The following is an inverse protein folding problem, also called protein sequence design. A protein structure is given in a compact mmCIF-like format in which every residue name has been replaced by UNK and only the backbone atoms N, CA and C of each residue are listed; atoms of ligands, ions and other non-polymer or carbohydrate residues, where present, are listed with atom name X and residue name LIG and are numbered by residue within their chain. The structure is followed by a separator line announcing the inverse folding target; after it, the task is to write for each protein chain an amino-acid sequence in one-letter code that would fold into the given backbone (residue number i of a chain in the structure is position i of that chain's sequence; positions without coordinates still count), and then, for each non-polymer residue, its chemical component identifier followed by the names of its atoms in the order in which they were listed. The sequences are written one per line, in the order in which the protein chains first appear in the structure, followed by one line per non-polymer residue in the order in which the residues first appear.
data_IF_559560853792
#
_entry.id   IF_559560853792
#
_cell.length_a   1.000
_cell.length_b   1.000
_cell.length_c   1.000
_cell.angle_alpha   90.00
_cell.angle_beta   90.00
_cell.angle_gamma   90.00
#
_symmetry.space_group_name_H-M   'P 1'
#
loop_
_entity.id
_entity.type
_entity.pdbx_description
1 polymer ?
#
# COMPACT_ATOMS: atom_id res chain seq x y z
N UNK A 1 13.03 47.47 -3.07
CA UNK A 1 14.85 46.77 -3.82
C UNK A 1 14.14 45.65 -3.88
N UNK A 2 14.95 44.93 -2.43
CA UNK A 2 14.86 43.18 -2.66
C UNK A 2 13.67 42.40 -2.15
N UNK A 3 12.36 43.07 -1.77
CA UNK A 3 11.54 42.54 -1.71
C UNK A 3 10.19 42.22 -2.94
N UNK A 4 10.11 43.20 -3.77
CA UNK A 4 10.12 43.30 -4.68
C UNK A 4 10.06 42.17 -5.84
N UNK A 5 11.35 42.04 -5.66
CA UNK A 5 12.40 41.32 -6.37
C UNK A 5 11.78 39.37 -6.15
N UNK A 6 11.47 39.28 -4.78
CA UNK A 6 11.35 37.99 -4.75
C UNK A 6 9.53 37.53 -5.07
N UNK A 7 8.86 38.51 -4.84
CA UNK A 7 7.44 38.30 -5.20
C UNK A 7 7.32 37.99 -6.45
N UNK A 8 7.97 38.13 -7.66
CA UNK A 8 8.20 38.48 -8.99
C UNK A 8 8.47 36.94 -9.02
N UNK A 9 9.18 36.57 -8.26
CA UNK A 9 10.23 35.04 -8.60
C UNK A 9 8.96 34.04 -8.39
N UNK A 10 8.19 34.25 -6.83
CA UNK A 10 7.25 33.54 -6.43
C UNK A 10 6.20 33.58 -8.04
N UNK A 11 5.86 34.29 -8.33
CA UNK A 11 4.61 34.30 -9.32
C UNK A 11 4.75 33.20 -10.53
N UNK A 12 6.24 33.48 -10.85
CA UNK A 12 6.51 32.84 -11.99
C UNK A 12 6.65 31.73 -11.98
N UNK A 13 7.37 30.91 -10.69
CA UNK A 13 8.37 29.55 -10.62
C UNK A 13 6.85 28.87 -10.15
N UNK A 14 5.60 29.16 -9.81
CA UNK A 14 4.30 28.43 -9.53
C UNK A 14 3.80 27.84 -10.67
N UNK A 15 3.63 28.43 -11.71
CA UNK A 15 3.23 28.18 -13.16
C UNK A 15 3.88 27.31 -13.67
N UNK A 16 5.01 27.50 -13.90
CA UNK A 16 6.50 26.53 -14.34
C UNK A 16 6.45 25.04 -13.68
N UNK A 17 6.38 25.64 -12.39
CA UNK A 17 5.99 24.19 -11.55
C UNK A 17 4.85 23.13 -12.03
N UNK A 18 3.62 24.15 -12.13
CA UNK A 18 2.68 23.48 -12.58
C UNK A 18 2.45 23.17 -14.03
N UNK A 19 3.57 23.66 -14.77
CA UNK A 19 3.32 23.58 -16.07
C UNK A 19 3.85 22.60 -16.46
N UNK A 20 5.56 21.95 -15.61
CA UNK A 20 6.33 20.95 -15.66
C UNK A 20 5.82 19.41 -15.47
N UNK A 21 5.03 19.72 -14.04
CA UNK A 21 4.16 18.69 -13.56
C UNK A 21 3.33 17.87 -14.33
N UNK A 22 2.83 19.46 -15.21
CA UNK A 22 1.59 18.68 -16.35
C UNK A 22 2.07 18.38 -17.52
N UNK A 23 3.32 18.84 -17.97
CA UNK A 23 4.27 18.10 -19.36
C UNK A 23 4.51 16.59 -18.60
N UNK A 24 5.36 16.83 -17.43
CA UNK A 24 5.76 15.27 -16.65
C UNK A 24 5.00 14.03 -16.41
N UNK A 25 3.48 14.60 -15.95
CA UNK A 25 2.82 13.22 -15.24
C UNK A 25 1.18 13.54 -16.41
N UNK A 26 1.58 14.50 -17.59
CA UNK A 26 0.04 14.92 -18.18
C UNK A 26 -0.16 13.56 -19.30
N UNK A 27 0.67 13.16 -19.63
CA UNK A 27 0.11 11.23 -20.26
C UNK A 27 -0.55 10.48 -19.26
N UNK A 28 -0.43 10.51 -17.72
CA UNK A 28 -1.11 9.58 -16.32
C UNK A 28 -2.14 10.56 -15.93
N UNK A 29 -2.51 11.98 -16.12
CA UNK A 29 -3.52 12.90 -15.60
C UNK A 29 -4.64 12.77 -17.00
N UNK A 30 -4.29 12.67 -17.85
CA UNK A 30 -4.83 12.46 -18.98
C UNK A 30 -5.57 10.89 -19.19
N UNK A 31 -4.88 10.04 -18.77
CA UNK A 31 -5.49 8.80 -18.42
C UNK A 31 -6.67 8.85 -17.36
N UNK A 32 -6.16 9.37 -16.09
CA UNK A 32 -6.75 9.34 -15.22
C UNK A 32 -8.49 10.03 -15.59
N UNK A 33 -8.04 10.88 -16.16
CA UNK A 33 -9.23 12.42 -16.63
C UNK A 33 -9.90 11.36 -17.79
N UNK A 34 -9.60 10.56 -18.80
CA UNK A 34 -10.55 9.66 -19.58
C UNK A 34 -11.00 8.54 -18.92
N UNK A 35 -10.44 8.53 -17.49
CA UNK A 35 -11.02 7.32 -16.88
C UNK A 35 -12.24 7.93 -16.07
N UNK A 36 -12.18 9.01 -15.29
CA UNK A 36 -13.01 9.62 -14.93
C UNK A 36 -14.60 9.92 -15.92
N UNK A 37 -13.97 10.54 -17.02
CA UNK A 37 -15.16 11.27 -17.74
C UNK A 37 -15.98 9.77 -18.48
N UNK A 38 -15.75 8.84 -18.00
CA UNK A 38 -16.90 7.24 -18.42
C UNK A 38 -17.85 7.45 -16.89
N UNK A 39 -16.99 8.20 -15.41
CA UNK A 39 -17.73 8.12 -14.36
C UNK A 39 -18.51 9.24 -14.74
N UNK A 40 -19.90 9.40 -15.37
CA UNK A 40 -20.37 10.59 -15.32
C UNK A 40 -20.85 10.88 -13.97
N UNK A 41 -20.56 12.79 -14.33
CA UNK A 41 -21.30 13.33 -13.22
C UNK A 41 -22.68 13.57 -13.80
N UNK A 42 -23.68 13.32 -13.24
CA UNK A 42 -25.10 13.57 -13.45
C UNK A 42 -25.64 14.06 -12.25
N UNK A 43 -25.60 15.59 -11.66
CA UNK A 43 -26.71 16.09 -11.08
C UNK A 43 -26.79 15.66 -10.00
N UNK A 44 -28.02 16.44 -9.13
CA UNK A 44 -28.60 16.18 -8.04
C UNK A 44 -29.91 15.43 -7.88
N UNK A 45 -30.22 14.47 -7.01
CA UNK A 45 -31.20 13.66 -7.10
C UNK A 45 -30.98 11.95 -7.23
N UNK A 46 -31.75 10.97 -6.95
CA UNK A 46 -31.62 9.64 -6.74
C UNK A 46 -30.01 8.90 -6.14
N UNK A 47 -30.51 8.54 -5.12
CA UNK A 47 -30.53 7.23 -4.29
C UNK A 47 -29.43 6.31 -5.06
N UNK A 48 -29.54 5.77 -3.93
CA UNK A 48 -28.56 4.37 -3.72
C UNK A 48 -28.53 3.30 -4.59
N UNK A 49 -28.27 2.22 -5.38
CA UNK A 49 -28.43 1.00 -5.30
C UNK A 49 -27.27 0.41 -5.24
N UNK A 50 -27.06 -0.39 -3.96
CA UNK A 50 -26.46 -1.27 -3.75
C UNK A 50 -25.69 -2.50 -4.63
N UNK A 51 -24.36 -2.57 -4.58
CA UNK A 51 -23.70 -3.97 -4.89
C UNK A 51 -24.11 -5.01 -5.41
N UNK A 52 -23.12 -5.06 -6.68
CA UNK A 52 -22.89 -6.13 -7.63
C UNK A 52 -21.62 -6.04 -8.30
N UNK A 53 -20.58 -4.99 -8.42
CA UNK A 53 -19.24 -5.14 -9.25
C UNK A 53 -18.31 -5.94 -8.67
N UNK A 54 -18.34 -6.53 -7.97
CA UNK A 54 -16.77 -7.42 -7.71
C UNK A 54 -16.01 -7.87 -8.64
N UNK A 55 -17.11 -8.72 -10.02
CA UNK A 55 -16.50 -9.43 -10.94
C UNK A 55 -15.83 -8.29 -11.97
N UNK A 56 -16.64 -7.04 -12.73
CA UNK A 56 -16.41 -6.16 -13.39
C UNK A 56 -15.15 -5.29 -12.41
N UNK A 57 -15.04 -5.07 -11.82
CA UNK A 57 -13.80 -4.62 -11.11
C UNK A 57 -12.61 -5.12 -11.55
N UNK A 58 -12.98 -6.18 -10.88
CA UNK A 58 -11.65 -7.06 -11.28
C UNK A 58 -11.55 -7.55 -12.43
N UNK A 59 -12.22 -7.85 -13.31
CA UNK A 59 -12.18 -8.03 -14.95
C UNK A 59 -11.64 -6.56 -15.92
N UNK A 60 -11.83 -5.61 -15.47
CA UNK A 60 -11.65 -4.29 -16.10
C UNK A 60 -10.32 -3.88 -15.08
N UNK A 61 -9.90 -4.30 -14.03
CA UNK A 61 -8.67 -4.35 -13.52
C UNK A 61 -7.54 -5.24 -14.21
N UNK A 62 -8.12 -6.32 -14.67
CA UNK A 62 -7.33 -7.74 -15.40
C UNK A 62 -7.01 -6.85 -16.62
N UNK A 63 -7.97 -6.61 -17.72
CA UNK A 63 -8.07 -5.97 -18.70
C UNK A 63 -7.43 -4.95 -18.95
N UNK A 64 -7.64 -3.84 -18.13
CA UNK A 64 -6.28 -2.70 -18.09
C UNK A 64 -4.98 -3.20 -17.65
N UNK A 65 -4.32 -4.03 -16.99
CA UNK A 65 -3.33 -4.53 -16.41
C UNK A 65 -2.55 -4.96 -17.76
N UNK A 66 -3.57 -6.35 -18.41
CA UNK A 66 -3.60 -6.69 -19.48
C UNK A 66 -2.99 -5.79 -20.86
N UNK A 67 -3.78 -4.80 -21.17
CA UNK A 67 -3.51 -3.87 -22.00
C UNK A 67 -2.38 -2.96 -21.67
N UNK A 68 -2.36 -2.67 -20.37
CA UNK A 68 -1.15 -2.03 -19.77
C UNK A 68 -0.07 -3.03 -20.60
N UNK A 69 0.44 -3.71 -20.71
CA UNK A 69 1.27 -4.64 -21.29
C UNK A 69 1.98 -4.52 -22.47
N UNK A 70 1.10 -3.79 -23.42
CA UNK A 70 1.71 -3.61 -24.67
C UNK A 70 2.28 -1.75 -25.55
N UNK A 71 3.06 -1.44 -25.74
CA UNK A 71 3.55 -0.50 -26.35
C UNK A 71 4.40 0.25 -25.18
N UNK A 72 5.42 0.71 -24.94
CA UNK A 72 6.61 1.12 -26.36
C UNK A 72 7.81 0.35 -25.77
N UNK A 73 9.00 0.55 -26.88
CA UNK A 73 10.35 0.32 -27.20
C UNK A 73 11.10 1.27 -26.75
N UNK A 74 11.98 1.71 -26.18
CA UNK A 74 12.86 2.34 -26.37
C UNK A 74 13.82 2.65 -24.51
N UNK A 75 14.69 1.82 -25.11
CA UNK A 75 15.97 2.28 -23.79
C UNK A 75 16.54 2.76 -22.42
N UNK A 76 16.05 1.71 -22.27
CA UNK A 76 17.00 1.99 -20.63
C UNK A 76 16.70 1.69 -19.00
N UNK A 77 16.48 0.76 -18.45
CA UNK A 77 16.72 0.31 -17.04
C UNK A 77 15.54 0.48 -16.13
N UNK A 78 15.04 0.76 -16.37
CA UNK A 78 13.83 1.64 -15.85
C UNK A 78 12.23 0.63 -15.56
N UNK A 79 12.10 0.21 -17.35
CA UNK A 79 10.70 -0.75 -17.83
C UNK A 79 11.15 -2.19 -16.60
N UNK A 80 12.93 -2.41 -16.54
CA UNK A 80 12.91 -3.99 -15.95
C UNK A 80 12.08 -4.14 -14.59
N UNK A 81 12.46 -3.18 -13.96
CA UNK A 81 12.35 -3.27 -12.35
C UNK A 81 10.41 -3.01 -11.99
N UNK A 82 9.63 -2.21 -12.73
CA UNK A 82 8.53 -1.90 -12.89
C UNK A 82 7.92 -3.36 -13.53
N UNK A 83 8.36 -3.66 -14.74
CA UNK A 83 7.88 -5.02 -15.14
C UNK A 83 7.77 -5.95 -14.23
N UNK A 84 9.16 -6.48 -13.50
CA UNK A 84 9.40 -7.55 -12.53
C UNK A 84 8.23 -7.15 -11.59
N UNK A 85 7.91 -5.84 -11.41
CA UNK A 85 7.11 -5.80 -9.67
C UNK A 85 5.71 -5.91 -10.17
N UNK A 86 4.87 -5.39 -11.78
CA UNK A 86 3.68 -5.94 -12.36
C UNK A 86 3.57 -7.11 -12.21
N UNK A 87 4.65 -7.90 -12.63
CA UNK A 87 4.37 -9.35 -12.66
C UNK A 87 4.13 -9.84 -11.79
N UNK A 88 5.16 -9.64 -10.71
CA UNK A 88 5.47 -10.04 -9.20
C UNK A 88 3.89 -10.14 -8.62
N UNK A 89 3.48 -8.97 -8.90
CA UNK A 89 1.53 -8.25 -8.27
C UNK A 89 1.04 -9.77 -9.08
N UNK A 90 1.00 -9.51 -10.62
CA UNK A 90 -0.30 -10.21 -10.95
C UNK A 90 -0.13 -11.70 -11.09
N UNK A 91 0.93 -12.14 -10.43
CA UNK A 91 1.52 -13.81 -10.18
C UNK A 91 1.23 -14.21 -8.72
N UNK A 92 0.78 -13.13 -7.95
CA UNK A 92 0.33 -13.25 -6.60
C UNK A 92 -0.86 -13.75 -6.01
N UNK A 93 -1.65 -12.66 -7.64
CA UNK A 93 -3.23 -12.68 -7.37
C UNK A 93 -3.81 -13.56 -8.30
N UNK A 94 -4.06 -14.87 -7.27
CA UNK A 94 -4.86 -15.51 -7.96
C UNK A 94 -6.41 -15.10 -7.46
N UNK A 95 -7.82 -15.98 -8.07
CA UNK A 95 -9.27 -15.92 -7.65
C UNK A 95 -9.35 -16.17 -6.54
N UNK A 96 -8.49 -16.80 -5.71
CA UNK A 96 -8.56 -17.85 -4.52
C UNK A 96 -7.89 -17.32 -3.67
N UNK A 97 -6.86 -16.29 -3.68
CA UNK A 97 -6.55 -15.40 -3.29
C UNK A 97 -6.96 -13.90 -2.78
N UNK A 98 -7.33 -14.04 -4.09
CA UNK A 98 -8.63 -12.15 -4.30
C UNK A 98 -9.65 -12.78 -3.45
N UNK A 99 -10.68 -13.76 -2.98
CA UNK A 99 -11.71 -14.26 -2.60
C UNK A 99 -11.59 -14.31 -0.83
N UNK A 100 -9.85 -14.88 -1.11
CA UNK A 100 -9.45 -14.83 0.95
C UNK A 100 -9.08 -13.34 1.42
N UNK A 101 -8.45 -12.44 0.49
CA UNK A 101 -7.90 -11.05 0.88
C UNK A 101 -9.44 -10.12 1.21
N UNK A 102 -10.41 -10.75 0.49
CA UNK A 102 -12.03 -10.18 0.34
C UNK A 102 -12.51 -10.10 2.03
N UNK A 103 -12.19 -11.20 2.72
CA UNK A 103 -12.40 -10.92 4.32
C UNK A 103 -11.18 -11.00 5.31
N UNK A 104 -10.02 -11.03 4.59
CA UNK A 104 -8.64 -11.08 5.52
C UNK A 104 -9.13 -9.42 6.43
N UNK A 105 -8.39 -9.52 7.89
CA UNK A 105 -8.45 -9.12 8.67
C UNK A 105 -6.99 -8.49 9.45
N UNK A 106 -6.25 -7.48 8.74
CA UNK A 106 -4.67 -6.87 9.52
C UNK A 106 -4.94 -6.31 10.14
N UNK A 107 -4.17 -6.52 11.41
CA UNK A 107 -3.69 -5.62 12.37
C UNK A 107 -2.24 -4.77 11.68
N UNK A 108 -2.63 -3.48 11.91
CA UNK A 108 -1.30 -2.21 11.37
C UNK A 108 -1.09 -1.38 12.52
N UNK A 109 0.16 -1.81 13.10
CA UNK A 109 0.45 -0.51 14.24
C UNK A 109 1.45 0.22 14.29
N UNK A 110 1.38 1.19 14.04
CA UNK A 110 2.14 2.08 13.10
C UNK A 110 1.79 4.40 13.93
N UNK A 111 2.49 4.46 14.29
CA UNK A 111 2.08 6.24 15.32
C UNK A 111 1.80 6.83 14.66
N UNK A 112 1.80 6.42 13.38
CA UNK A 112 1.65 7.82 12.22
C UNK A 112 0.49 7.20 10.65
N UNK A 113 -0.47 6.65 11.38
CA UNK A 113 -1.44 5.57 10.45
C UNK A 113 -1.12 6.16 9.29
N UNK A 114 -1.59 7.65 9.00
CA UNK A 114 -1.68 8.76 7.85
C UNK A 114 -0.82 8.18 6.64
N UNK A 115 1.05 8.21 7.40
CA UNK A 115 1.93 7.88 6.68
C UNK A 115 1.41 6.42 5.51
N UNK A 116 0.94 5.53 6.05
CA UNK A 116 0.56 4.57 5.33
C UNK A 116 -0.60 4.22 4.47
N UNK A 117 -1.23 5.29 4.22
CA UNK A 117 -2.62 5.31 3.54
C UNK A 117 -2.61 4.91 2.49
N UNK A 118 -1.82 5.08 1.30
CA UNK A 118 -2.01 4.46 0.03
C UNK A 118 -2.02 3.20 0.15
N UNK A 119 -0.92 2.35 0.61
CA UNK A 119 -0.53 1.09 0.97
C UNK A 119 -1.72 0.44 1.24
N UNK A 120 -2.55 1.06 2.62
CA UNK A 120 -3.61 0.29 2.90
C UNK A 120 -4.77 0.55 1.93
N UNK A 121 -4.83 1.58 1.49
CA UNK A 121 -6.00 1.84 0.25
C UNK A 121 -6.16 1.04 -0.95
N UNK A 122 -4.71 0.23 -1.17
CA UNK A 122 -3.97 -0.32 -2.40
C UNK A 122 -5.25 -2.18 -2.34
N UNK A 123 -4.68 -2.53 -0.72
CA UNK A 123 -5.21 -3.52 -0.55
C UNK A 123 -6.43 -3.78 0.05
N UNK A 124 -7.07 -2.66 0.50
CA UNK A 124 -8.75 -2.42 0.86
C UNK A 124 -9.53 -2.51 -0.51
N UNK A 125 -8.93 -1.22 -1.35
CA UNK A 125 -9.73 -1.97 -3.14
C UNK A 125 -9.56 -3.73 -3.32
N UNK A 126 -9.13 -4.58 -2.35
CA UNK A 126 -9.12 -5.90 -3.00
C UNK A 126 -9.99 -6.52 -1.65
N UNK A 127 -10.55 -5.99 -1.12
CA UNK A 127 -11.42 -5.87 0.17
C UNK A 127 -11.11 -6.69 1.46
N UNK A 128 -9.36 -6.01 1.74
CA UNK A 128 -9.02 -6.63 3.43
C UNK A 128 -9.36 -5.10 4.04
N UNK A 129 -9.57 -5.79 5.32
CA UNK A 129 -10.02 -4.89 6.64
C UNK A 129 -8.72 -4.50 6.70
N UNK A 130 -8.42 -3.21 7.68
CA UNK A 130 -7.88 -2.63 8.18
C UNK A 130 -8.04 -2.43 9.62
N UNK A 131 -7.58 -3.04 11.14
CA UNK A 131 -7.70 -2.19 12.20
C UNK A 131 -6.24 -1.75 12.39
N UNK A 132 -6.44 -0.69 12.73
CA UNK A 132 -4.97 0.80 12.66
C UNK A 132 -4.73 0.89 14.58
N UNK A 133 -3.75 0.70 14.91
CA UNK A 133 -3.27 0.53 16.30
C UNK A 133 -2.21 1.68 16.28
N UNK A 134 -1.93 2.50 17.28
CA UNK A 134 -0.95 3.65 17.61
C UNK A 134 0.44 2.81 18.49
N UNK A 135 0.20 2.03 19.36
CA UNK A 135 1.25 1.44 20.14
C UNK A 135 0.91 -0.15 20.77
N UNK A 136 2.09 -0.57 21.19
CA UNK A 136 2.26 -1.90 21.60
C UNK A 136 1.05 -2.54 22.28
N UNK A 137 0.69 -1.75 23.73
CA UNK A 137 -0.37 -2.17 24.09
C UNK A 137 -1.25 -2.18 23.85
N UNK A 138 -1.94 -1.73 23.05
CA UNK A 138 -3.42 -1.51 22.20
C UNK A 138 -3.18 -2.49 21.23
N UNK A 139 -2.04 -2.76 20.10
CA UNK A 139 -2.20 -3.83 19.43
C UNK A 139 -2.31 -5.08 20.49
N UNK A 140 -1.39 -5.28 21.52
CA UNK A 140 -1.97 -6.52 22.44
C UNK A 140 -3.14 -6.49 23.12
N UNK A 141 -3.73 -5.34 23.27
CA UNK A 141 -5.49 -5.53 23.85
C UNK A 141 -6.53 -5.99 22.61
N UNK A 142 -5.97 -5.48 21.30
CA UNK A 142 -6.66 -5.97 20.20
C UNK A 142 -6.53 -7.38 20.14
N UNK A 143 -5.34 -8.17 20.26
CA UNK A 143 -4.99 -9.52 20.29
C UNK A 143 -5.54 -10.35 21.15
N UNK A 144 -6.29 -9.93 22.14
CA UNK A 144 -6.75 -11.03 23.34
C UNK A 144 -8.89 -11.33 22.92
N UNK A 145 -8.95 -9.72 22.15
CA UNK A 145 -10.24 -9.95 21.84
C UNK A 145 -10.66 -10.36 20.18
N UNK A 146 -10.28 -9.94 19.18
CA UNK A 146 -9.77 -10.38 17.66
C UNK A 146 -8.57 -11.19 17.63
N UNK A 147 -9.19 -12.53 16.52
CA UNK A 147 -8.30 -12.84 15.45
C UNK A 147 -7.78 -11.80 14.20
N UNK A 148 -6.49 -11.89 13.65
CA UNK A 148 -6.17 -11.41 12.96
C UNK A 148 -5.12 -11.99 11.63
N UNK A 149 -5.57 -12.14 10.63
CA UNK A 149 -4.95 -12.90 9.40
C UNK A 149 -2.99 -12.62 9.31
N UNK A 150 -2.91 -11.11 9.28
CA UNK A 150 -1.32 -10.30 9.38
C UNK A 150 -1.39 -9.64 10.30
N UNK A 151 0.01 -9.50 10.96
CA UNK A 151 -0.18 -7.66 11.21
C UNK A 151 1.50 -7.45 10.80
N UNK A 152 1.12 -6.31 10.43
CA UNK A 152 2.28 -5.13 9.84
C UNK A 152 2.57 -4.20 11.33
N UNK A 153 3.64 -4.38 11.21
CA UNK A 153 3.78 -3.25 12.62
C UNK A 153 5.20 -2.37 12.25
N UNK A 154 5.47 -1.08 12.53
CA UNK A 154 6.04 -0.17 12.58
C UNK A 154 7.25 -0.56 13.62
N UNK A 155 8.48 -0.54 13.26
CA UNK A 155 9.65 -1.22 13.87
C UNK A 155 10.53 -0.20 14.86
N UNK A 156 10.07 1.24 15.03
CA UNK A 156 10.10 2.22 15.59
C UNK A 156 8.86 3.10 16.28
N UNK A 157 8.38 3.58 17.37
CA UNK A 157 7.41 4.20 17.76
C UNK A 157 8.11 5.24 19.24
N UNK A 158 6.95 6.40 19.36
CA UNK A 158 7.10 6.95 20.42
C UNK A 158 7.38 6.03 21.89
N UNK A 159 8.75 6.25 21.90
CA UNK A 159 9.11 5.69 23.68
C UNK A 159 9.66 4.30 23.79
N UNK A 160 10.00 3.80 22.20
CA UNK A 160 10.82 2.19 22.00
C UNK A 160 11.30 2.06 20.38
N UNK A 161 12.76 2.32 20.43
CA UNK A 161 13.10 2.01 18.75
C UNK A 161 12.88 0.90 18.33
N UNK A 162 12.56 -0.18 19.55
CA UNK A 162 12.64 -1.62 19.36
C UNK A 162 11.24 -1.71 19.20
N UNK A 163 9.97 -0.89 19.03
CA UNK A 163 9.12 -1.43 19.35
C UNK A 163 7.97 -2.55 18.53
N UNK A 164 8.78 -2.83 16.96
CA UNK A 164 7.98 -3.78 16.41
C UNK A 164 8.73 -5.29 16.56
N UNK A 165 10.13 -5.13 17.14
CA UNK A 165 10.44 -6.68 18.11
C UNK A 165 9.82 -6.73 19.19
N UNK A 166 9.80 -6.02 20.07
CA UNK A 166 8.82 -6.14 21.38
C UNK A 166 7.26 -6.12 21.18
N UNK A 167 7.27 -6.36 20.76
CA UNK A 167 5.56 -6.67 20.10
C UNK A 167 5.37 -7.94 19.08
N UNK A 168 6.57 -8.13 18.79
CA UNK A 168 6.76 -9.67 18.09
C UNK A 168 6.98 -10.75 19.28
N UNK A 169 8.31 -10.75 19.88
CA UNK A 169 8.88 -11.46 20.88
C UNK A 169 7.69 -11.76 22.26
N UNK A 170 6.78 -10.30 22.27
CA UNK A 170 5.62 -10.94 23.15
C UNK A 170 5.21 -11.48 22.67
N UNK A 171 4.04 -12.04 21.41
CA UNK A 171 3.39 -12.69 20.76
C UNK A 171 3.58 -14.03 20.58
N UNK A 172 5.21 -13.85 20.52
CA UNK A 172 6.02 -15.27 20.27
C UNK A 172 5.78 -16.12 21.72
N UNK A 173 6.46 -15.33 22.40
CA UNK A 173 6.14 -15.63 24.16
C UNK A 173 4.92 -16.35 24.70
N UNK A 174 3.83 -15.53 23.93
CA UNK A 174 2.41 -16.40 24.34
C UNK A 174 1.90 -17.45 22.98
N UNK A 175 2.87 -17.98 22.62
CA UNK A 175 2.80 -19.35 21.91
C UNK A 175 1.43 -18.63 20.44
N UNK A 176 1.25 -16.59 19.88
CA UNK A 176 0.54 -17.01 18.94
C UNK A 176 1.75 -16.70 17.71
N UNK A 177 1.26 -17.62 16.81
CA UNK A 177 2.14 -17.95 15.62
C UNK A 177 1.84 -17.17 14.24
N UNK A 178 0.80 -15.76 14.25
CA UNK A 178 0.48 -15.16 13.58
C UNK A 178 1.83 -14.22 12.27
N UNK A 179 1.30 -14.27 11.11
CA UNK A 179 2.12 -13.70 10.25
C UNK A 179 2.40 -12.23 10.45
N UNK A 180 3.67 -12.25 10.56
CA UNK A 180 4.16 -10.70 11.15
C UNK A 180 5.29 -10.21 9.64
N UNK A 181 4.99 -8.84 10.10
CA UNK A 181 5.87 -8.31 8.72
C UNK A 181 6.19 -6.96 9.31
N UNK A 182 7.44 -6.91 9.64
CA UNK A 182 8.26 -5.17 10.23
C UNK A 182 8.54 -4.36 8.61
N UNK A 183 7.55 -2.94 8.66
CA UNK A 183 7.45 -2.31 7.97
C UNK A 183 8.35 -1.18 8.59
N UNK A 184 9.71 -0.50 7.84
CA UNK A 184 10.58 -0.17 8.27
C UNK A 184 11.18 1.00 7.49
N UNK A 185 11.67 2.31 8.06
CA UNK A 185 12.33 2.72 7.21
C UNK A 185 13.68 2.32 5.94
N UNK A 186 14.37 1.56 7.18
CA UNK A 186 15.53 0.90 6.51
C UNK A 186 15.31 -0.70 5.61
N UNK A 187 15.85 -1.23 4.86
CA UNK A 187 15.24 -2.37 4.07
C UNK A 187 16.60 -2.24 4.10
N UNK A 188 17.92 -2.44 4.58
CA UNK A 188 19.22 -3.20 4.61
C UNK A 188 18.60 -4.89 4.98
N UNK A 189 19.32 -5.42 4.50
CA UNK A 189 19.46 -7.14 4.28
C UNK A 189 19.74 -7.51 5.92
N UNK A 190 20.47 -6.58 7.07
CA UNK A 190 20.88 -7.28 8.03
C UNK A 190 19.80 -7.28 8.68
N UNK A 191 18.41 -5.89 8.62
CA UNK A 191 17.26 -6.14 9.30
C UNK A 191 16.82 -6.82 8.61
N UNK A 192 16.22 -7.42 7.39
CA UNK A 192 15.57 -8.58 7.03
C UNK A 192 15.86 -9.90 8.07
N UNK A 193 17.18 -10.25 8.28
CA UNK A 193 17.53 -11.67 8.65
C UNK A 193 17.44 -11.53 10.30
N UNK A 194 17.63 -9.95 10.74
CA UNK A 194 17.15 -9.91 12.25
C UNK A 194 16.00 -10.11 12.20
N UNK A 195 15.22 -9.87 11.56
CA UNK A 195 13.38 -9.65 11.62
C UNK A 195 12.93 -11.17 11.27
N UNK A 196 13.67 -11.88 10.46
CA UNK A 196 13.33 -13.32 10.41
C UNK A 196 13.57 -14.44 11.68
N UNK A 197 14.98 -13.37 12.39
CA UNK A 197 15.67 -14.63 13.74
C UNK A 197 14.50 -14.02 14.91
N UNK A 198 13.79 -13.25 14.93
CA UNK A 198 13.09 -12.88 15.86
C UNK A 198 11.43 -13.63 15.76
N UNK A 199 11.35 -14.66 14.30
CA UNK A 199 9.79 -15.21 13.78
C UNK A 199 9.28 -14.26 13.26
N UNK A 200 9.31 -12.98 12.51
CA UNK A 200 9.24 -12.17 11.38
C UNK A 200 9.13 -13.19 9.98
N UNK A 201 7.92 -12.83 9.32
CA UNK A 201 7.83 -13.43 7.77
C UNK A 201 9.02 -12.68 7.12
N UNK A 202 9.04 -11.37 7.34
CA UNK A 202 10.15 -10.18 6.46
C UNK A 202 9.71 -9.26 7.08
N UNK A 203 11.31 -7.97 6.87
CA UNK A 203 11.06 -6.77 7.27
C UNK A 203 10.88 -6.12 5.63
N UNK A 204 10.47 -4.72 5.52
CA UNK A 204 10.49 -4.06 4.17
C UNK A 204 10.31 -2.54 4.43
N UNK A 205 10.41 -1.72 3.59
CA UNK A 205 10.11 -0.47 3.46
C UNK A 205 9.39 -0.19 1.92
N UNK A 206 9.66 -0.81 1.30
CA UNK A 206 9.18 -1.07 -0.15
C UNK A 206 7.57 -1.62 0.15
N UNK A 207 6.25 -0.35 -0.72
CA UNK A 207 4.93 -0.66 -0.68
C UNK A 207 4.89 -2.12 -1.70
N UNK A 208 5.30 -2.22 -3.46
CA UNK A 208 5.63 -3.54 -3.99
C UNK A 208 5.77 -4.98 -2.88
N UNK A 209 6.83 -4.36 -2.05
CA UNK A 209 7.33 -5.36 -1.83
C UNK A 209 6.10 -6.38 0.00
N UNK A 210 6.07 -5.18 0.71
CA UNK A 210 4.69 -5.16 1.72
C UNK A 210 3.18 -5.79 1.10
N UNK A 211 3.43 -5.75 -0.36
CA UNK A 211 2.10 -6.34 -0.64
C UNK A 211 1.95 -7.58 -0.93
N UNK A 212 3.45 -7.82 -2.03
CA UNK A 212 3.68 -9.50 -2.15
C UNK A 212 3.62 -9.80 -0.73
N UNK A 213 4.22 -9.55 0.00
CA UNK A 213 4.22 -10.27 1.51
C UNK A 213 3.01 -10.87 2.38
N UNK A 214 1.91 -9.87 2.37
CA UNK A 214 0.94 -9.74 2.80
C UNK A 214 0.04 -10.80 2.05
N UNK A 215 0.21 -10.71 0.60
CA UNK A 215 -0.51 -11.72 -0.11
C UNK A 215 -0.03 -12.96 -0.22
N UNK A 216 1.51 -13.37 0.27
CA UNK A 216 2.01 -14.50 0.38
C UNK A 216 1.28 -15.22 1.92
N UNK A 217 1.34 -14.61 2.58
CA UNK A 217 0.59 -14.82 4.00
C UNK A 217 -0.82 -15.67 3.89
N UNK A 218 -1.48 -14.92 3.16
CA UNK A 218 -3.25 -15.06 2.74
C UNK A 218 -3.53 -16.50 2.10
N UNK A 219 -2.09 -16.75 1.59
CA UNK A 219 -2.52 -18.27 0.84
C UNK A 219 -2.50 -18.93 1.29
N UNK A 220 -1.90 -19.58 2.66
CA UNK A 220 -2.07 -20.33 3.56
C UNK A 220 -2.98 -21.10 4.44
#
# INVERSE_FOLDING_TARGET
MLHELISLINVVIWPAIVLFFLCRFGTAINRFLENLSRLSIKGPGFEVETFNKGAESSANLAAALASKGTIAKGEGNVEQSVLDDVNVVTQAVTPRVLRRAGDAVILWVDDRPNGNRFERQSMEALGIRFVNVVSTDEALERLKNQSFDVIISDMKRPGDDRAGYTLLDELRRKGKDIPYIIYASSNAAQHKEQAKQHGALDATNNPPELFRLVMGALKK
#
